data_IF_261912641073
#
_entry.id   IF_261912641073
#
_cell.length_a   1.000
_cell.length_b   1.000
_cell.length_c   1.000
_cell.angle_alpha   90.00
_cell.angle_beta   90.00
_cell.angle_gamma   90.00
#
_symmetry.space_group_name_H-M   'P 1'
#
loop_
_entity.id
_entity.type
_entity.pdbx_description
1 polymer ?
#
# COMPACT_ATOMS: atom_id res chain seq x y z
N UNK A 1 -3.65 22.49 2.65
CA UNK A 1 -3.40 21.76 3.55
C UNK A 1 -3.77 20.38 3.77
N UNK A 2 -3.80 19.35 3.12
CA UNK A 2 -4.87 17.85 3.21
C UNK A 2 -3.84 17.42 4.48
N UNK A 3 -4.50 17.51 5.50
CA UNK A 3 -4.35 16.77 6.88
C UNK A 3 -4.70 15.42 6.80
N UNK A 4 -3.87 14.68 5.91
CA UNK A 4 -4.40 12.88 5.48
C UNK A 4 -3.72 12.14 6.12
N UNK A 5 -3.35 12.10 7.31
CA UNK A 5 -2.99 11.06 8.05
C UNK A 5 -3.16 11.58 9.66
N UNK A 6 -3.42 10.20 10.42
CA UNK A 6 -3.77 10.62 12.10
C UNK A 6 -2.74 9.70 12.51
N UNK A 7 -1.59 10.20 12.94
CA UNK A 7 -0.59 9.98 13.95
C UNK A 7 -1.37 9.21 14.99
N UNK A 8 -1.45 7.86 15.36
CA UNK A 8 -1.12 7.48 16.46
C UNK A 8 0.23 6.85 17.99
N UNK A 9 0.40 7.68 18.47
CA UNK A 9 1.59 7.78 19.39
C UNK A 9 1.23 7.76 20.49
N UNK A 10 1.96 6.76 20.94
CA UNK A 10 2.17 6.57 22.65
C UNK A 10 3.85 6.98 23.34
N UNK A 11 3.29 8.41 24.36
CA UNK A 11 4.40 8.62 24.82
C UNK A 11 5.24 8.05 25.92
N UNK A 12 4.67 7.31 26.38
CA UNK A 12 5.39 6.30 27.83
C UNK A 12 6.20 5.61 26.99
N UNK A 13 7.52 5.67 27.64
CA UNK A 13 8.62 4.39 26.78
C UNK A 13 8.42 3.44 27.77
N UNK A 14 7.41 3.08 28.59
CA UNK A 14 7.17 1.45 29.31
C UNK A 14 6.30 0.74 28.39
N UNK A 15 4.93 1.60 28.41
CA UNK A 15 3.67 1.38 27.60
C UNK A 15 4.08 0.90 26.24
N UNK A 16 5.40 2.37 25.11
CA UNK A 16 5.91 1.52 23.88
C UNK A 16 5.97 0.41 23.69
N UNK A 17 7.20 0.10 24.86
CA UNK A 17 7.89 -1.35 25.07
C UNK A 17 7.00 -2.48 25.11
N UNK A 18 5.95 -2.48 25.55
CA UNK A 18 4.52 -2.95 25.91
C UNK A 18 4.10 -3.66 24.43
N UNK A 19 3.80 -2.31 23.67
CA UNK A 19 2.88 -2.19 22.65
C UNK A 19 4.05 -3.23 21.78
N UNK A 20 5.36 -3.11 21.58
CA UNK A 20 5.99 -3.49 20.63
C UNK A 20 6.58 -4.94 20.87
N UNK A 21 6.43 -5.30 22.00
CA UNK A 21 5.99 -6.84 22.68
C UNK A 21 5.24 -7.22 21.44
N UNK A 22 4.10 -6.44 22.35
CA UNK A 22 2.72 -7.57 21.42
C UNK A 22 2.42 -7.33 20.09
N UNK A 23 2.67 -6.40 19.30
CA UNK A 23 3.36 -6.19 17.92
C UNK A 23 3.95 -7.39 17.45
N UNK A 24 5.49 -7.34 17.77
CA UNK A 24 6.22 -8.62 17.36
C UNK A 24 5.40 -10.16 17.63
N UNK A 25 4.87 -9.94 19.07
CA UNK A 25 4.51 -11.24 19.27
C UNK A 25 3.06 -11.85 18.14
N UNK A 26 1.89 -10.81 17.96
CA UNK A 26 1.27 -10.99 16.54
C UNK A 26 1.57 -11.19 15.59
N UNK A 27 2.80 -10.27 15.33
CA UNK A 27 3.00 -10.78 13.60
C UNK A 27 3.93 -11.57 13.77
N UNK A 28 5.02 -12.43 14.93
CA UNK A 28 4.82 -14.11 14.48
C UNK A 28 3.59 -14.98 14.31
N UNK A 29 2.87 -14.44 15.46
CA UNK A 29 1.58 -15.75 15.23
C UNK A 29 1.16 -16.02 14.36
N UNK A 30 0.82 -14.79 13.25
CA UNK A 30 0.31 -14.47 12.11
C UNK A 30 1.02 -15.12 11.11
N UNK A 31 2.03 -14.76 11.31
CA UNK A 31 3.22 -15.26 10.01
C UNK A 31 3.41 -16.94 10.19
N UNK A 32 3.64 -17.19 11.46
CA UNK A 32 3.67 -19.17 11.26
C UNK A 32 2.40 -19.85 10.97
N UNK A 33 0.75 -18.99 11.00
CA UNK A 33 -0.62 -19.63 11.20
C UNK A 33 -0.23 -19.39 9.32
N UNK A 34 0.34 -18.12 9.10
CA UNK A 34 0.39 -17.93 7.48
C UNK A 34 0.95 -19.30 6.86
N UNK A 35 2.02 -19.38 7.32
CA UNK A 35 2.74 -20.72 6.37
C UNK A 35 2.41 -21.74 7.05
N UNK A 36 1.60 -22.30 8.20
CA UNK A 36 0.74 -23.74 7.83
C UNK A 36 -0.17 -23.82 7.46
N UNK A 37 -0.96 -22.21 6.88
CA UNK A 37 -2.09 -22.56 5.91
C UNK A 37 -1.54 -22.93 4.32
N UNK A 38 -0.41 -22.61 4.34
CA UNK A 38 0.20 -22.23 2.91
C UNK A 38 1.00 -23.93 3.02
N UNK A 39 1.18 -24.27 3.47
CA UNK A 39 1.70 -26.09 3.96
C UNK A 39 0.75 -26.78 3.85
N UNK A 40 -1.00 -27.14 4.46
CA UNK A 40 -1.80 -27.76 4.18
C UNK A 40 -2.22 -27.21 2.40
N UNK A 41 -2.21 -26.11 2.20
CA UNK A 41 -2.35 -25.92 0.80
C UNK A 41 -1.88 -26.63 0.10
N UNK A 42 -0.36 -26.78 -0.27
CA UNK A 42 0.38 -27.81 -1.09
C UNK A 42 -0.28 -29.29 -0.65
N UNK A 43 -0.14 -29.89 0.43
CA UNK A 43 -0.64 -31.06 0.47
C UNK A 43 -2.03 -31.24 0.15
N UNK A 44 -2.79 -30.55 0.09
CA UNK A 44 -4.26 -30.69 -0.71
C UNK A 44 -4.17 -30.57 -2.07
N UNK A 45 -2.77 -29.77 -2.70
CA UNK A 45 -3.12 -29.56 -4.31
C UNK A 45 -2.10 -31.53 -4.71
N UNK A 46 -1.79 -32.46 -3.98
CA UNK A 46 -1.11 -33.41 -3.91
C UNK A 46 -2.15 -34.32 -4.16
N UNK A 47 -3.22 -34.12 -3.34
CA UNK A 47 -4.55 -34.87 -3.65
C UNK A 47 -5.54 -34.82 -4.48
N UNK A 48 -5.11 -33.56 -4.94
CA UNK A 48 -6.14 -32.67 -5.85
C UNK A 48 -7.24 -32.63 -5.51
N UNK A 49 -7.50 -31.72 -4.39
CA UNK A 49 -8.70 -31.46 -3.74
C UNK A 49 -9.00 -30.07 -3.81
N UNK A 50 -9.09 -29.08 -5.27
CA UNK A 50 -9.17 -28.41 -5.39
C UNK A 50 -10.04 -27.19 -4.55
N UNK A 51 -10.87 -27.47 -4.21
CA UNK A 51 -12.20 -27.40 -3.18
C UNK A 51 -11.68 -26.85 -1.97
N UNK A 52 -11.07 -27.76 -0.71
CA UNK A 52 -10.21 -27.26 0.15
C UNK A 52 -9.01 -26.50 -0.06
N UNK A 53 -8.55 -26.73 -1.72
CA UNK A 53 -7.50 -25.21 -1.49
C UNK A 53 -7.87 -23.63 -1.68
N UNK A 54 -9.19 -23.86 -2.14
CA UNK A 54 -9.43 -22.14 -2.40
C UNK A 54 -10.35 -21.88 -0.98
N UNK A 55 -10.28 -23.37 0.11
CA UNK A 55 -10.47 -22.29 1.08
C UNK A 55 -9.89 -22.17 2.08
N UNK A 56 -8.91 -22.76 1.88
CA UNK A 56 -7.15 -22.34 2.64
C UNK A 56 -6.68 -20.91 1.68
N UNK A 57 -7.02 -20.53 0.51
CA UNK A 57 -6.35 -19.62 -0.03
C UNK A 57 -6.75 -18.16 0.53
N UNK A 58 -8.22 -18.61 1.02
CA UNK A 58 -9.12 -17.65 1.27
C UNK A 58 -8.93 -16.76 3.04
N UNK A 59 -8.22 -17.80 3.71
CA UNK A 59 -7.51 -17.85 4.82
C UNK A 59 -5.90 -17.43 4.65
N UNK A 60 -5.42 -17.54 4.10
CA UNK A 60 -4.41 -17.69 3.69
C UNK A 60 -4.16 -15.77 3.33
N UNK A 61 -5.30 -15.42 2.38
CA UNK A 61 -5.42 -13.68 1.45
C UNK A 61 -5.85 -13.07 3.55
N UNK A 62 -6.30 -13.59 4.63
CA UNK A 62 -6.74 -12.65 5.69
C UNK A 62 -5.26 -12.84 6.23
N UNK A 63 -4.59 -13.93 6.18
CA UNK A 63 -3.39 -13.90 6.67
C UNK A 63 -2.64 -12.85 6.71
N UNK A 64 -2.51 -13.00 5.36
CA UNK A 64 -1.66 -11.76 4.54
C UNK A 64 -1.98 -10.59 4.38
N UNK A 65 -3.03 -10.01 4.52
CA UNK A 65 -3.39 -8.92 4.94
C UNK A 65 -3.24 -8.35 6.24
N UNK A 66 -3.62 -9.16 7.40
CA UNK A 66 -2.79 -8.88 8.62
C UNK A 66 -1.61 -8.70 8.94
N UNK A 67 -0.42 -9.30 7.92
CA UNK A 67 0.64 -9.25 7.96
C UNK A 67 1.38 -7.94 7.37
N UNK A 68 0.65 -7.16 6.42
CA UNK A 68 1.21 -6.20 5.31
C UNK A 68 0.60 -4.71 5.32
N UNK A 69 -0.48 -5.17 5.66
CA UNK A 69 -2.03 -4.24 5.77
C UNK A 69 -2.54 -3.34 7.64
N UNK A 70 -1.65 -4.61 8.41
CA UNK A 70 -1.79 -3.94 9.99
C UNK A 70 -1.45 -2.90 10.22
N UNK A 71 -1.77 -2.17 11.37
CA UNK A 71 -0.89 -0.86 12.59
C UNK A 71 0.56 -1.32 12.73
N UNK A 72 0.80 -3.05 13.18
CA UNK A 72 1.67 -3.56 13.80
C UNK A 72 2.76 -2.97 13.50
N UNK A 73 2.92 -3.04 11.82
CA UNK A 73 4.22 -2.57 11.01
C UNK A 73 3.90 -1.37 10.59
N UNK A 74 5.39 -0.86 9.82
CA UNK A 74 5.23 -0.02 8.90
C UNK A 74 5.20 -0.82 7.44
N UNK A 75 3.96 -0.31 6.73
CA UNK A 75 4.13 -0.52 5.17
C UNK A 75 5.62 -0.28 4.29
N UNK A 76 6.27 0.74 4.31
CA UNK A 76 7.28 1.08 3.64
C UNK A 76 8.50 0.35 4.49
N UNK A 77 9.15 0.65 5.75
CA UNK A 77 10.43 -0.01 6.09
C UNK A 77 10.08 -0.93 7.25
N UNK A 78 9.02 -1.44 6.90
CA UNK A 78 8.80 -3.12 8.18
C UNK A 78 8.75 -3.18 9.61
N UNK A 79 9.35 -1.62 10.14
CA UNK A 79 9.43 -1.55 11.30
C UNK A 79 7.83 -1.77 12.31
N UNK A 80 7.76 -2.29 13.04
CA UNK A 80 7.52 -2.50 14.63
C UNK A 80 7.23 -2.09 15.17
N UNK A 81 8.27 -1.25 15.59
CA UNK A 81 8.76 0.12 16.86
C UNK A 81 8.49 1.06 16.71
N UNK A 82 8.05 1.83 15.88
CA UNK A 82 7.95 3.14 15.19
C UNK A 82 6.17 3.30 15.69
N UNK A 83 5.98 4.37 15.54
CA UNK A 83 4.68 5.15 15.76
C UNK A 83 4.17 4.41 14.35
N UNK A 84 2.68 5.00 14.47
CA UNK A 84 1.72 4.52 13.00
C UNK A 84 1.21 5.63 12.86
N UNK A 85 1.17 6.06 11.41
CA UNK A 85 0.29 7.00 10.81
C UNK A 85 -0.88 6.20 10.10
N UNK A 86 -2.03 6.53 9.61
CA UNK A 86 -3.00 5.93 9.18
C UNK A 86 -2.80 6.79 7.32
N UNK A 87 -2.86 6.10 6.26
CA UNK A 87 -2.97 6.83 5.10
C UNK A 87 -3.95 6.00 4.57
N UNK A 88 -4.52 6.85 3.40
CA UNK A 88 -5.52 5.97 2.40
C UNK A 88 -4.94 6.84 0.93
N UNK A 89 -4.88 5.74 0.32
CA UNK A 89 -4.31 6.00 -1.12
C UNK A 89 -4.73 7.08 -1.86
N UNK A 90 -5.92 7.05 -1.69
CA UNK A 90 -6.89 8.45 -2.74
C UNK A 90 -5.83 9.54 -2.93
N UNK A 91 -4.77 9.76 -2.37
CA UNK A 91 -4.33 11.16 -2.39
C UNK A 91 -3.24 10.90 -3.76
N UNK A 92 -2.84 9.91 -3.81
CA UNK A 92 -2.37 9.25 -5.63
C UNK A 92 -3.20 9.43 -6.61
N UNK A 93 -4.74 9.53 -6.73
CA UNK A 93 -5.52 9.45 -7.46
C UNK A 93 -5.18 10.83 -8.41
N UNK A 94 -4.76 11.73 -7.70
CA UNK A 94 -4.85 13.40 -8.24
C UNK A 94 -4.12 13.33 -9.85
N UNK A 95 -2.95 12.18 -9.25
CA UNK A 95 -1.60 12.29 -10.16
C UNK A 95 -2.10 11.25 -11.47
N UNK A 96 -3.10 10.20 -11.33
CA UNK A 96 -3.24 9.97 -12.39
C UNK A 96 -3.84 10.17 -13.70
N UNK A 97 -3.92 9.71 -14.73
CA UNK A 97 -4.46 10.19 -16.41
C UNK A 97 -4.54 9.16 -16.94
N UNK A 98 -5.38 8.86 -17.86
CA UNK A 98 -6.82 9.89 -17.20
C UNK A 98 -7.42 9.62 -15.85
N UNK A 99 -8.14 10.81 -15.48
CA UNK A 99 -8.72 10.63 -14.29
C UNK A 99 -9.38 9.42 -13.61
N UNK A 100 -9.45 8.63 -12.79
CA UNK A 100 -10.41 7.70 -12.43
C UNK A 100 -11.81 7.93 -12.55
N UNK A 101 -12.68 7.36 -13.13
CA UNK A 101 -13.80 6.93 -13.04
C UNK A 101 -14.42 6.87 -11.79
N UNK A 102 -15.88 6.79 -11.70
CA UNK A 102 -17.09 6.35 -10.15
C UNK A 102 -16.63 5.37 -10.05
N UNK A 103 -16.24 4.47 -11.11
CA UNK A 103 -16.21 2.52 -10.74
C UNK A 103 -14.39 2.22 -10.71
N UNK A 104 -13.77 3.11 -10.37
CA UNK A 104 -12.25 2.68 -10.38
C UNK A 104 -12.11 2.94 -8.62
N UNK A 105 -12.64 1.66 -8.39
CA UNK A 105 -11.83 1.64 -6.95
C UNK A 105 -10.36 1.20 -6.77
N UNK A 106 -9.75 2.41 -6.45
CA UNK A 106 -8.49 2.85 -5.87
C UNK A 106 -8.00 2.88 -4.32
N UNK A 107 -9.35 2.10 -3.90
CA UNK A 107 -9.43 2.63 -1.72
C UNK A 107 -8.21 1.52 -1.01
N UNK A 108 -7.10 1.54 -1.63
CA UNK A 108 -6.38 0.90 -0.68
C UNK A 108 -5.94 1.92 0.17
N UNK A 109 -6.05 1.38 2.14
CA UNK A 109 -5.38 2.18 2.92
C UNK A 109 -4.18 1.70 3.62
N UNK A 110 -3.48 1.79 4.09
CA UNK A 110 -2.32 1.58 4.64
C UNK A 110 -1.65 2.13 5.88
N UNK A 111 -0.64 1.51 6.84
CA UNK A 111 -0.22 2.15 8.10
C UNK A 111 1.51 2.44 7.81
N UNK A 112 2.10 3.86 8.12
CA UNK A 112 3.85 3.85 8.15
C UNK A 112 4.15 4.59 9.17
N UNK A 113 5.38 5.00 9.32
CA UNK A 113 6.24 5.38 10.41
C UNK A 113 5.69 7.24 10.11
N UNK A 114 5.97 7.55 11.08
CA UNK A 114 5.97 9.37 11.07
C UNK A 114 6.65 9.53 10.04
N UNK A 115 8.45 9.04 9.84
CA UNK A 115 9.70 9.20 9.00
C UNK A 115 9.00 8.72 7.54
N UNK A 116 8.84 7.43 7.44
CA UNK A 116 8.08 7.19 6.01
C UNK A 116 6.77 7.55 5.31
N UNK A 117 6.33 8.62 6.61
CA UNK A 117 4.84 9.42 6.10
C UNK A 117 5.23 10.49 5.51
N UNK A 118 6.34 11.12 6.43
CA UNK A 118 7.06 12.78 6.02
C UNK A 118 8.28 12.22 4.34
N UNK A 119 8.22 11.80 4.30
CA UNK A 119 9.11 10.68 2.67
C UNK A 119 8.29 10.49 2.05
N UNK A 120 7.24 10.07 2.23
CA UNK A 120 5.93 10.04 1.30
C UNK A 120 5.48 11.37 0.88
N UNK A 121 4.89 12.21 1.83
CA UNK A 121 4.03 13.76 1.28
C UNK A 121 5.37 14.32 0.96
N UNK A 122 6.58 14.51 1.15
CA UNK A 122 8.16 15.12 0.67
C UNK A 122 8.10 14.84 -0.93
N UNK A 123 7.58 13.36 -1.62
CA UNK A 123 7.62 12.62 -2.99
C UNK A 123 6.44 13.59 -3.56
N UNK A 124 5.13 13.52 -2.56
CA UNK A 124 4.24 14.24 -3.62
C UNK A 124 4.13 15.57 -3.49
N UNK A 125 4.62 16.19 -2.72
CA UNK A 125 4.88 17.46 -2.79
C UNK A 125 5.76 18.35 -4.41
N UNK A 126 6.70 17.13 -4.39
CA UNK A 126 7.90 17.03 -5.46
C UNK A 126 6.85 16.44 -6.60
N UNK A 127 6.20 15.81 -6.25
CA UNK A 127 5.43 15.32 -8.28
C UNK A 127 4.40 16.43 -8.27
N UNK A 128 3.61 17.12 -7.37
CA UNK A 128 3.14 18.11 -7.69
C UNK A 128 3.74 19.40 -8.71
N UNK A 129 4.84 19.74 -8.14
CA UNK A 129 5.75 20.62 -8.80
C UNK A 129 6.17 20.69 -9.70
N UNK A 130 6.94 18.94 -10.01
CA UNK A 130 7.05 18.72 -11.59
C UNK A 130 6.35 18.15 -12.16
N UNK A 131 4.91 18.43 -12.17
CA UNK A 131 3.68 18.12 -12.62
C UNK A 131 4.10 15.95 -13.19
N UNK A 132 4.46 15.50 -12.21
CA UNK A 132 3.93 14.00 -12.54
C UNK A 132 3.08 13.41 -12.60
N UNK A 133 2.57 12.43 -13.61
CA UNK A 133 1.23 11.94 -13.75
C UNK A 133 1.67 10.40 -13.84
N UNK A 134 1.08 9.30 -13.38
CA UNK A 134 0.68 7.98 -13.63
C UNK A 134 0.18 7.95 -15.16
N UNK A 135 0.14 7.48 -16.53
CA UNK A 135 -0.11 7.27 -17.78
C UNK A 135 -0.80 5.95 -17.55
N UNK A 136 -1.81 5.49 -17.13
CA UNK A 136 -2.66 4.18 -16.98
C UNK A 136 -2.41 3.73 -18.03
N UNK A 137 -2.76 4.37 -19.68
CA UNK A 137 -3.02 3.62 -20.61
C UNK A 137 -1.53 3.18 -21.45
N UNK A 138 -0.66 3.48 -20.88
CA UNK A 138 0.98 3.67 -21.22
C UNK A 138 1.84 2.74 -20.52
N UNK A 139 0.83 2.43 -18.71
CA UNK A 139 1.47 2.47 -18.12
C UNK A 139 2.77 3.05 -17.66
N UNK A 140 2.89 3.85 -17.70
CA UNK A 140 4.09 4.86 -17.13
C UNK A 140 3.99 6.17 -16.05
N UNK A 141 4.88 6.33 -15.49
CA UNK A 141 4.78 7.13 -14.54
C UNK A 141 5.78 8.12 -14.77
N UNK A 142 5.81 9.40 -15.63
CA UNK A 142 6.60 10.53 -15.66
C UNK A 142 6.30 11.73 -15.18
N UNK A 143 6.98 13.01 -15.82
CA UNK A 143 6.87 14.67 -15.97
C UNK A 143 6.18 14.89 -17.17
N UNK A 144 5.24 15.70 -17.22
CA UNK A 144 4.93 16.10 -18.54
C UNK A 144 6.29 17.08 -19.60
N UNK A 145 7.05 17.48 -18.55
CA UNK A 145 8.19 18.00 -18.95
C UNK A 145 9.32 16.73 -19.68
N UNK A 146 9.52 15.92 -19.24
CA UNK A 146 10.16 14.58 -19.24
C UNK A 146 9.61 13.92 -20.91
N UNK A 147 7.73 13.87 -20.99
CA UNK A 147 7.37 13.79 -21.92
C UNK A 147 7.37 14.68 -23.42
N UNK A 148 7.85 15.77 -23.21
CA UNK A 148 8.32 16.91 -24.42
C UNK A 148 6.62 17.63 -24.19
N UNK A 149 5.51 17.42 -23.69
CA UNK A 149 4.50 18.00 -23.53
C UNK A 149 4.26 18.86 -22.42
N UNK A 150 3.18 19.42 -23.07
CA UNK A 150 2.61 21.25 -22.10
C UNK A 150 1.59 20.72 -21.25
N UNK A 151 0.64 20.75 -21.41
CA UNK A 151 -0.51 20.03 -20.90
C UNK A 151 -0.51 18.37 -21.20
N UNK A 152 -1.82 17.95 -20.17
CA UNK A 152 -2.44 16.84 -20.42
C UNK A 152 -3.00 16.63 -21.29
N UNK A 153 -4.09 17.81 -21.96
CA UNK A 153 -4.80 17.58 -23.54
C UNK A 153 -3.90 17.07 -24.71
N UNK A 154 -2.34 17.25 -24.64
CA UNK A 154 -1.98 17.42 -25.40
C UNK A 154 -1.43 15.48 -25.97
N UNK A 155 -1.48 14.51 -24.60
CA UNK A 155 -1.55 13.26 -24.90
C UNK A 155 -2.39 12.42 -25.66
N UNK A 156 -4.22 13.33 -25.50
CA UNK A 156 -4.64 12.56 -26.72
C UNK A 156 -3.99 13.25 -27.97
N UNK A 157 -3.58 13.84 -28.69
CA UNK A 157 -2.60 13.92 -29.40
C UNK A 157 -1.87 13.14 -30.01
N UNK A 158 -1.14 12.52 -29.05
CA UNK A 158 -0.07 11.12 -28.91
C UNK A 158 -0.86 10.36 -29.47
N UNK A 159 -1.71 9.89 -29.10
CA UNK A 159 -2.93 8.87 -29.58
C UNK A 159 -3.14 9.40 -31.31
N UNK A 160 -3.27 10.27 -31.99
CA UNK A 160 -4.07 10.21 -33.18
C UNK A 160 -2.20 10.05 -34.57
N UNK A 161 -1.45 9.69 -34.04
CA UNK A 161 -0.38 10.15 -34.92
C UNK A 161 0.03 8.36 -34.69
N UNK A 162 -0.49 7.56 -33.82
CA UNK A 162 0.29 6.21 -33.98
C UNK A 162 -1.21 5.27 -34.30
#
# INVERSE_FOLDING_TARGET
MMKTGRLIKINSPKLRKIRNNLRSLLLTAVKESFHEIIDKGEGQLLFRNLFRVQQLDKEANIHYDLLFNTICKCKSCNSNEKDAVFVHYSFIDQFVYPPLGSNDNHSSSFWVCPDCYKDLIDKIEYFKKEKYYYLRDYCTFDSLNNLGIKNLDEIKKLESDF
#
